data_IF_087910686689
#
_entry.id   IF_087910686689
#
_cell.length_a   1.000
_cell.length_b   1.000
_cell.length_c   1.000
_cell.angle_alpha   90.00
_cell.angle_beta   90.00
_cell.angle_gamma   90.00
#
_symmetry.space_group_name_H-M   'P 1'
#
loop_
_entity.id
_entity.type
_entity.pdbx_description
1 polymer ?
#
# COMPACT_ATOMS: atom_id res chain seq x y z
N UNK A 1 -5.58 -12.01 5.44
CA UNK A 1 -5.81 -10.84 4.89
C UNK A 1 -5.81 -10.37 3.48
N UNK A 2 -6.38 -9.44 2.62
CA UNK A 2 -6.41 -9.70 1.30
C UNK A 2 -5.33 -9.42 0.48
N UNK A 3 -4.32 -8.83 1.12
CA UNK A 3 -2.78 -8.38 1.19
C UNK A 3 -1.77 -10.03 0.83
N UNK A 4 -2.37 -11.39 1.38
CA UNK A 4 -1.89 -12.34 1.21
C UNK A 4 -2.01 -13.26 0.17
N UNK A 5 -3.34 -12.70 -0.88
CA UNK A 5 -3.90 -12.88 -2.13
C UNK A 5 -2.50 -12.65 -3.07
N UNK A 6 -1.98 -11.00 -2.95
CA UNK A 6 -0.91 -10.65 -3.40
C UNK A 6 0.46 -11.52 -3.14
N UNK A 7 0.31 -11.65 -2.25
CA UNK A 7 2.25 -12.70 -1.77
C UNK A 7 1.84 -14.02 -2.74
N UNK A 8 0.61 -14.61 -2.58
CA UNK A 8 0.78 -16.28 -3.38
C UNK A 8 0.43 -15.98 -4.89
N UNK A 9 -0.45 -15.09 -5.37
CA UNK A 9 -0.41 -14.99 -6.88
C UNK A 9 0.98 -14.46 -7.54
N UNK A 10 1.39 -12.84 -6.79
CA UNK A 10 3.20 -12.75 -7.14
C UNK A 10 3.91 -13.92 -7.00
N UNK A 11 4.15 -15.18 -6.01
CA UNK A 11 4.99 -16.06 -6.20
C UNK A 11 4.73 -16.97 -7.60
N UNK A 12 3.30 -17.27 -7.87
CA UNK A 12 3.39 -18.04 -8.71
C UNK A 12 3.25 -17.88 -10.27
N UNK A 13 2.59 -16.42 -9.98
CA UNK A 13 3.08 -15.77 -12.24
C UNK A 13 4.10 -15.59 -12.14
N UNK A 14 5.48 -15.17 -10.70
CA UNK A 14 6.66 -14.74 -11.44
C UNK A 14 7.84 -15.94 -11.45
N UNK A 15 7.28 -17.20 -10.91
CA UNK A 15 7.89 -18.26 -10.47
C UNK A 15 8.74 -18.54 -8.84
N UNK A 16 8.66 -17.14 -8.30
CA UNK A 16 9.31 -16.84 -7.48
C UNK A 16 8.88 -18.00 -6.51
N UNK A 17 9.75 -18.40 -5.16
CA UNK A 17 9.03 -19.01 -4.15
C UNK A 17 8.74 -17.96 -3.02
N UNK A 18 7.89 -18.65 -2.34
CA UNK A 18 6.68 -17.98 -1.18
C UNK A 18 7.45 -19.01 -0.10
N UNK A 19 8.23 -17.62 0.52
CA UNK A 19 8.40 -18.02 2.18
C UNK A 19 7.24 -17.78 2.89
N UNK A 20 6.64 -19.18 3.81
CA UNK A 20 5.90 -18.89 4.85
C UNK A 20 6.54 -18.34 5.60
N UNK A 21 6.23 -17.27 6.57
CA UNK A 21 6.75 -17.15 7.80
C UNK A 21 5.80 -17.68 9.36
N UNK A 22 6.05 -18.38 10.13
CA UNK A 22 5.20 -18.19 10.98
C UNK A 22 5.45 -17.53 12.00
N UNK A 23 3.61 -17.31 12.71
CA UNK A 23 2.80 -16.47 13.07
C UNK A 23 3.54 -15.87 14.03
N UNK A 24 4.25 -17.15 14.92
CA UNK A 24 5.31 -16.62 16.24
C UNK A 24 6.29 -15.75 16.24
N UNK A 25 6.79 -15.77 14.87
CA UNK A 25 8.17 -14.78 14.53
C UNK A 25 7.51 -13.63 14.28
N UNK A 26 6.44 -13.12 14.28
CA UNK A 26 6.28 -11.69 14.37
C UNK A 26 6.10 -11.03 15.76
N UNK A 27 6.00 -12.36 16.77
CA UNK A 27 6.11 -11.43 18.27
C UNK A 27 7.88 -11.37 18.96
N UNK A 28 8.34 -12.02 18.19
CA UNK A 28 10.03 -12.24 18.19
C UNK A 28 10.99 -11.68 16.84
N UNK A 29 11.31 -10.38 16.72
CA UNK A 29 11.74 -9.83 15.98
C UNK A 29 12.79 -9.94 15.53
N UNK A 30 14.03 -10.39 16.58
CA UNK A 30 15.81 -10.83 16.25
C UNK A 30 15.57 -12.39 15.47
N UNK A 31 14.15 -13.38 15.86
CA UNK A 31 14.32 -14.75 15.12
C UNK A 31 13.68 -13.92 13.82
N UNK A 32 12.97 -13.59 13.45
CA UNK A 32 12.38 -12.95 12.58
C UNK A 32 13.35 -12.73 11.32
N UNK A 33 13.99 -11.69 12.06
CA UNK A 33 15.00 -10.89 10.58
C UNK A 33 15.59 -12.39 10.98
N UNK A 34 16.51 -13.72 11.88
CA UNK A 34 17.36 -14.63 11.13
C UNK A 34 16.54 -15.44 10.20
N UNK A 35 15.40 -15.66 10.40
CA UNK A 35 14.56 -16.02 9.58
C UNK A 35 14.46 -15.61 7.82
N UNK A 36 14.31 -14.18 7.62
CA UNK A 36 14.70 -13.69 6.95
C UNK A 36 15.68 -14.05 5.81
N UNK A 37 17.05 -13.34 6.73
CA UNK A 37 18.07 -14.08 6.54
C UNK A 37 18.38 -15.48 6.11
N UNK A 38 18.46 -16.52 6.79
CA UNK A 38 18.67 -17.81 6.28
C UNK A 38 17.22 -18.49 5.06
N UNK A 39 16.35 -17.67 4.88
CA UNK A 39 15.58 -18.25 3.79
C UNK A 39 15.93 -17.24 2.45
N UNK A 40 16.95 -16.05 2.81
CA UNK A 40 17.77 -15.38 1.48
C UNK A 40 16.25 -14.68 1.07
N UNK A 41 15.28 -13.86 1.88
CA UNK A 41 14.35 -13.07 1.25
C UNK A 41 14.24 -12.11 0.83
N UNK A 42 14.23 -11.68 -0.59
CA UNK A 42 14.17 -10.71 -1.60
C UNK A 42 12.93 -10.01 -1.91
N UNK A 43 12.09 -9.99 -1.21
CA UNK A 43 10.52 -9.22 -1.79
C UNK A 43 9.96 -9.26 -0.37
N UNK A 44 9.83 -8.49 0.40
CA UNK A 44 8.45 -8.33 1.59
C UNK A 44 7.50 -7.42 0.83
N UNK A 45 6.25 -8.06 1.53
CA UNK A 45 4.84 -7.28 0.78
C UNK A 45 4.34 -6.76 2.34
N UNK A 46 4.53 -5.76 2.94
CA UNK A 46 3.87 -6.04 4.12
C UNK A 46 2.90 -4.82 4.86
N UNK A 47 2.37 -5.33 5.72
CA UNK A 47 1.59 -3.68 6.43
C UNK A 47 2.73 -3.04 6.89
N UNK A 48 2.23 -2.10 7.17
CA UNK A 48 3.11 -0.84 7.64
C UNK A 48 3.43 -0.66 8.92
N UNK A 49 2.12 -1.37 9.90
CA UNK A 49 2.60 -1.86 11.46
C UNK A 49 3.68 -2.65 11.62
N UNK A 50 3.97 -3.83 10.82
CA UNK A 50 4.56 -4.73 10.88
C UNK A 50 5.96 -3.78 10.57
N UNK A 51 6.01 -2.80 9.49
CA UNK A 51 7.20 -2.08 9.24
C UNK A 51 7.68 -1.43 10.98
N UNK A 52 6.68 -1.05 11.12
CA UNK A 52 7.17 0.07 11.98
C UNK A 52 7.61 -0.65 13.45
N UNK A 53 7.14 -1.34 13.73
CA UNK A 53 7.42 -2.42 14.95
C UNK A 53 8.71 -2.76 14.70
N UNK A 54 9.48 -3.05 13.61
CA UNK A 54 10.75 -4.25 13.55
C UNK A 54 11.36 -2.64 13.71
N UNK A 55 11.46 -1.46 12.94
CA UNK A 55 12.22 -0.38 12.98
C UNK A 55 12.33 0.08 14.17
N UNK A 56 11.04 0.70 14.99
CA UNK A 56 10.94 1.10 16.74
C UNK A 56 11.98 0.09 17.76
N UNK A 57 11.45 -1.46 17.50
CA UNK A 57 12.65 -2.52 18.16
C UNK A 57 13.91 -2.77 17.39
N UNK A 58 14.24 -1.36 16.70
CA UNK A 58 15.94 -1.95 16.21
C UNK A 58 16.54 -3.23 15.83
N UNK A 59 15.37 -3.80 15.19
CA UNK A 59 16.22 -5.18 14.56
C UNK A 59 17.64 -4.50 13.41
N UNK A 60 17.53 -3.61 13.12
CA UNK A 60 18.33 -3.70 12.30
C UNK A 60 20.28 -3.34 13.43
N UNK A 61 19.95 -2.81 14.09
CA UNK A 61 21.18 -2.82 15.10
C UNK A 61 21.92 -4.52 15.49
N UNK A 62 20.86 -5.88 15.56
CA UNK A 62 20.75 -7.31 15.31
C UNK A 62 21.77 -7.47 14.02
N UNK A 63 20.66 -7.50 13.06
CA UNK A 63 21.54 -7.69 11.89
C UNK A 63 20.40 -7.49 10.58
N UNK A 64 20.91 -7.27 9.47
CA UNK A 64 20.45 -6.86 8.60
C UNK A 64 19.98 -7.63 7.17
N UNK A 65 18.99 -7.67 6.55
CA UNK A 65 18.86 -9.07 5.23
C UNK A 65 18.97 -8.43 3.91
N UNK A 66 19.98 -8.17 3.96
CA UNK A 66 20.75 -7.27 2.87
C UNK A 66 20.40 -7.60 1.44
N UNK A 67 19.68 -9.48 1.39
CA UNK A 67 19.56 -10.20 0.16
C UNK A 67 18.25 -9.15 -0.46
N UNK A 68 17.19 -8.58 0.46
CA UNK A 68 16.01 -7.79 0.10
C UNK A 68 16.57 -6.80 -0.96
N UNK A 69 15.38 -6.86 -1.74
CA UNK A 69 15.74 -5.79 -2.87
C UNK A 69 14.32 -5.28 -3.07
N UNK A 70 13.39 -5.87 -2.67
CA UNK A 70 12.01 -4.68 -2.65
C UNK A 70 11.20 -4.95 -1.43
N UNK A 71 10.91 -3.63 -1.03
CA UNK A 71 9.89 -3.82 0.02
C UNK A 71 8.71 -3.03 0.24
N UNK A 72 7.66 -3.87 -0.50
CA UNK A 72 6.12 -3.19 -0.56
C UNK A 72 5.67 -3.06 0.30
N UNK A 73 4.64 -1.76 0.55
CA UNK A 73 3.86 -1.84 2.30
C UNK A 73 2.92 -1.08 1.75
N UNK A 74 1.30 -1.39 2.60
CA UNK A 74 0.15 -0.62 2.58
C UNK A 74 -0.45 -1.06 3.86
N UNK A 75 -1.53 -0.46 4.03
CA UNK A 75 -2.84 -0.36 4.80
C UNK A 75 -3.00 0.46 5.97
N UNK A 76 -2.05 1.37 5.92
CA UNK A 76 -1.65 2.35 6.74
C UNK A 76 -0.80 4.04 6.37
N UNK A 77 -0.91 5.01 6.41
CA UNK A 77 0.34 5.54 5.95
C UNK A 77 1.30 5.47 6.69
N UNK A 78 2.63 5.73 6.03
CA UNK A 78 3.52 4.82 6.12
C UNK A 78 4.56 6.50 7.05
N UNK A 79 5.43 6.05 8.23
CA UNK A 79 6.00 7.32 8.84
C UNK A 79 6.80 7.71 8.08
N UNK A 80 7.79 8.96 7.54
CA UNK A 80 8.57 9.39 7.08
C UNK A 80 9.67 8.74 7.49
N UNK A 81 9.79 8.99 9.23
CA UNK A 81 10.98 8.64 9.79
C UNK A 81 11.43 7.19 9.75
N UNK A 82 9.98 6.13 10.05
CA UNK A 82 10.53 4.68 10.12
C UNK A 82 10.84 4.52 8.34
N UNK A 83 10.13 4.75 7.30
CA UNK A 83 10.34 4.75 5.68
C UNK A 83 11.97 5.19 5.98
N UNK A 84 12.73 6.30 6.58
CA UNK A 84 14.22 6.47 6.41
C UNK A 84 14.99 5.82 7.44
N UNK A 85 14.61 4.87 8.25
CA UNK A 85 15.55 4.17 8.74
C UNK A 85 15.36 2.45 8.58
N UNK A 86 14.41 2.31 7.08
CA UNK A 86 14.62 1.23 6.30
C UNK A 86 15.41 1.40 5.49
N UNK A 87 15.31 2.64 4.33
CA UNK A 87 16.32 2.84 3.25
C UNK A 87 17.62 2.95 3.88
N UNK A 88 17.96 3.36 5.19
CA UNK A 88 19.45 3.66 5.63
C UNK A 88 20.16 2.45 5.75
N UNK A 89 19.15 1.20 6.16
CA UNK A 89 19.81 -0.55 6.46
C UNK A 89 19.44 -1.35 5.05
N UNK A 90 18.72 -0.85 4.30
CA UNK A 90 18.62 -1.76 2.79
C UNK A 90 18.38 -0.60 1.30
N UNK A 91 19.71 0.19 1.13
CA UNK A 91 19.92 1.23 0.43
C UNK A 91 19.93 0.48 -1.02
N UNK A 92 20.07 -0.83 -1.17
CA UNK A 92 19.77 -1.16 -2.33
C UNK A 92 18.47 -2.12 -2.40
N UNK A 93 17.64 -1.67 -1.86
CA UNK A 93 16.26 -1.93 -1.57
C UNK A 93 15.26 -1.10 -2.42
N UNK A 94 14.07 -1.27 -3.41
CA UNK A 94 13.12 -0.55 -4.17
C UNK A 94 12.02 -0.59 -2.96
N UNK A 95 11.49 0.85 -2.50
CA UNK A 95 10.35 0.66 -2.08
C UNK A 95 9.75 1.37 -2.14
N UNK A 96 7.73 0.75 -2.05
CA UNK A 96 6.95 0.65 -2.85
C UNK A 96 5.47 1.24 -2.23
N UNK A 97 5.28 2.62 -1.90
CA UNK A 97 3.76 2.77 -1.29
C UNK A 97 2.50 2.29 -1.97
N UNK A 98 1.80 0.96 -1.38
CA UNK A 98 0.68 0.80 -1.31
C UNK A 98 -0.62 1.25 -1.25
N UNK A 99 -1.80 1.31 -2.03
CA UNK A 99 -2.79 2.04 -1.05
C UNK A 99 -4.22 1.24 -2.34
N UNK A 100 -4.73 0.67 -1.35
CA UNK A 100 -6.43 0.25 -1.90
C UNK A 100 -6.68 -0.10 -0.86
N UNK A 101 -7.90 0.16 -0.73
CA UNK A 101 -9.17 -0.77 0.28
C UNK A 101 -9.27 -2.70 -0.34
N UNK A 102 -10.40 -3.59 0.72
CA UNK A 102 -10.32 -4.54 0.13
C UNK A 102 -11.39 -4.84 -1.23
N UNK A 103 -11.98 -3.76 -1.58
CA UNK A 103 -13.25 -3.55 -1.96
C UNK A 103 -12.36 -3.40 -3.68
N UNK A 104 -11.32 -2.70 -3.69
CA UNK A 104 -10.49 -2.64 -4.49
C UNK A 104 -9.37 -3.75 -5.60
N UNK A 105 -9.82 -4.83 -5.04
CA UNK A 105 -8.71 -6.13 -4.76
C UNK A 105 -7.30 -5.80 -4.37
N UNK A 106 -7.04 -5.69 -3.30
CA UNK A 106 -5.74 -5.51 -2.42
C UNK A 106 -5.63 -4.15 -2.89
N UNK A 107 -4.85 -3.66 -4.06
CA UNK A 107 -4.42 -2.66 -3.92
C UNK A 107 -4.95 -1.77 -5.01
N UNK A 108 -5.54 -0.22 -5.21
CA UNK A 108 -5.54 0.41 -6.39
C UNK A 108 -4.33 1.52 -7.17
N UNK A 109 -3.31 1.91 -5.90
CA UNK A 109 -2.66 2.71 -6.56
C UNK A 109 -1.15 2.49 -5.89
N UNK A 110 -0.30 2.97 -6.49
CA UNK A 110 1.45 2.58 -6.43
C UNK A 110 2.27 3.61 -6.16
N UNK A 111 2.81 4.16 -5.27
CA UNK A 111 3.73 4.73 -5.25
C UNK A 111 5.44 4.52 -5.31
N UNK A 112 6.50 4.69 -6.10
CA UNK A 112 7.81 4.24 -6.27
C UNK A 112 8.85 5.35 -5.41
N UNK A 113 9.07 5.16 -4.37
CA UNK A 113 9.46 5.87 -3.34
C UNK A 113 10.98 6.05 -3.70
N UNK A 114 11.29 7.33 -4.10
CA UNK A 114 12.73 7.22 -4.17
C UNK A 114 13.85 7.26 -3.56
N UNK A 115 14.94 6.61 -3.71
CA UNK A 115 15.94 6.18 -2.98
C UNK A 115 16.73 6.45 -2.13
N UNK A 116 16.36 7.93 -1.98
CA UNK A 116 16.84 8.83 -0.72
C UNK A 116 15.41 9.64 -0.73
N UNK A 117 14.61 9.55 0.52
CA UNK A 117 13.70 10.48 0.98
C UNK A 117 14.41 11.49 2.20
N UNK A 118 14.79 13.11 2.30
CA UNK A 118 14.54 13.85 2.52
C UNK A 118 13.44 13.66 4.16
N UNK A 119 13.68 14.51 5.44
CA UNK A 119 12.69 14.40 6.62
C UNK A 119 11.89 15.74 6.14
N UNK A 120 11.44 16.05 5.30
CA UNK A 120 10.28 16.81 4.54
C UNK A 120 9.83 16.21 3.64
N UNK A 121 9.94 14.87 3.52
CA UNK A 121 9.67 13.95 2.28
C UNK A 121 8.12 13.69 3.04
N UNK A 122 7.24 13.79 1.90
CA UNK A 122 5.38 13.63 2.03
C UNK A 122 5.15 12.73 1.05
N UNK A 123 5.03 11.35 1.65
CA UNK A 123 4.18 10.20 0.86
C UNK A 123 3.46 10.16 -0.04
N UNK A 124 3.02 10.23 -1.37
CA UNK A 124 1.63 10.59 -2.42
C UNK A 124 0.92 9.19 -2.06
N UNK A 125 0.14 9.00 -2.10
CA UNK A 125 -1.35 8.06 -3.05
C UNK A 125 -0.50 6.92 -3.90
N UNK A 126 0.27 8.00 -4.68
CA UNK A 126 0.66 7.63 -6.22
C UNK A 126 0.05 7.52 -7.33
N UNK A 127 0.31 6.63 -8.27
CA UNK A 127 -0.02 6.75 -9.52
C UNK A 127 -1.34 5.11 -9.12
N UNK A 128 -2.88 5.16 -10.45
CA UNK A 128 -3.53 4.42 -10.42
C UNK A 128 -2.61 3.22 -11.17
N UNK A 129 -3.05 2.04 -10.75
CA UNK A 129 -2.18 0.52 -11.72
C UNK A 129 -2.94 0.67 -12.75
N UNK A 130 -2.70 -0.04 -13.85
CA UNK A 130 -3.38 0.15 -14.75
C UNK A 130 -4.81 -0.69 -15.39
N UNK A 131 -6.01 -0.33 -15.67
CA UNK A 131 -7.00 -0.83 -15.93
C UNK A 131 -7.50 -0.42 -14.99
N UNK A 132 -7.05 0.81 -14.07
CA UNK A 132 -8.08 1.27 -13.22
C UNK A 132 -8.21 3.13 -13.00
N UNK A 133 -8.90 3.68 -12.57
CA UNK A 133 -9.06 4.92 -12.33
C UNK A 133 -9.17 5.11 -11.21
N UNK A 134 -8.50 6.04 -10.58
CA UNK A 134 -8.53 6.79 -8.83
C UNK A 134 -8.73 8.41 -9.17
N UNK A 135 -9.59 8.51 -8.46
CA UNK A 135 -9.63 10.29 -8.86
C UNK A 135 -10.78 10.55 -7.65
N UNK A 136 -10.90 12.10 -7.21
CA UNK A 136 -11.42 12.40 -5.85
C UNK A 136 -12.79 13.30 -6.39
N UNK A 137 -13.90 12.97 -5.78
CA UNK A 137 -14.94 13.49 -5.80
C UNK A 137 -15.23 14.16 -4.78
N UNK A 138 -16.04 15.44 -4.58
CA UNK A 138 -16.52 16.53 -3.82
C UNK A 138 -17.37 15.60 -3.36
N UNK A 139 -18.38 16.64 -2.59
CA UNK A 139 -19.42 16.74 -1.84
C UNK A 139 -20.67 16.84 -2.80
N UNK A 140 -20.49 17.50 -3.66
CA UNK A 140 -21.87 17.40 -4.87
C UNK A 140 -21.30 16.22 -5.81
N UNK A 141 -20.51 15.70 -5.62
CA UNK A 141 -20.46 14.73 -6.68
C UNK A 141 -19.58 15.08 -7.68
N UNK A 142 -19.26 16.36 -7.89
CA UNK A 142 -17.92 16.73 -9.19
C UNK A 142 -16.81 16.22 -9.11
N UNK A 143 -15.87 15.67 -9.94
CA UNK A 143 -14.47 15.10 -9.45
C UNK A 143 -13.51 16.71 -9.54
N UNK A 144 -13.11 16.60 -8.89
CA UNK A 144 -12.16 17.62 -7.63
C UNK A 144 -10.44 17.81 -8.88
N UNK A 145 -10.35 18.68 -9.38
CA UNK A 145 -9.14 19.08 -10.50
C UNK A 145 -8.44 20.09 -9.48
N UNK A 146 -8.55 21.36 -9.22
CA UNK A 146 -7.94 22.21 -8.83
C UNK A 146 -6.71 21.72 -7.80
N UNK A 147 -5.49 21.83 -7.38
CA UNK A 147 -4.77 21.74 -6.67
C UNK A 147 -5.18 22.69 -5.13
N UNK A 148 -4.97 22.10 -3.98
CA UNK A 148 -6.08 22.16 -2.75
C UNK A 148 -6.74 21.98 -2.23
N UNK A 149 -7.67 21.56 -3.11
CA UNK A 149 -9.20 20.90 -2.92
C UNK A 149 -8.86 19.46 -2.48
N UNK A 150 -10.20 19.26 -1.63
CA UNK A 150 -9.93 17.81 -0.98
C UNK A 150 -11.56 17.16 -1.37
N UNK A 151 -11.33 15.86 -1.68
CA UNK A 151 -12.45 15.04 -1.78
C UNK A 151 -12.34 13.80 -1.46
N UNK A 152 -13.21 12.91 -1.47
CA UNK A 152 -13.24 11.33 -1.37
C UNK A 152 -12.74 10.13 -2.30
N UNK A 153 -12.25 9.81 -2.15
CA UNK A 153 -10.74 8.70 -3.00
C UNK A 153 -12.30 7.86 -4.00
N UNK A 154 -11.90 7.99 -4.72
CA UNK A 154 -13.38 7.31 -5.60
C UNK A 154 -12.13 6.34 -6.98
N UNK A 155 -13.05 4.75 -7.23
CA UNK A 155 -11.94 3.82 -7.73
C UNK A 155 -13.27 3.21 -8.77
N UNK A 156 -12.32 3.44 -10.09
CA UNK A 156 -13.11 2.20 -11.13
C UNK A 156 -12.34 1.39 -11.65
N UNK A 157 -12.87 0.74 -12.45
CA UNK A 157 -12.17 0.15 -13.71
C UNK A 157 -12.50 -1.63 -12.93
N UNK A 158 -11.32 -2.78 -13.26
CA UNK A 158 -11.41 -3.87 -13.48
C UNK A 158 -11.16 -4.60 -12.09
N UNK A 159 -11.23 -3.54 -11.09
CA UNK A 159 -10.43 -4.11 -9.67
C UNK A 159 -11.46 -4.03 -8.50
N UNK A 160 -12.42 -3.45 -8.96
CA UNK A 160 -13.98 -3.51 -8.31
C UNK A 160 -14.03 -4.93 -7.40
N UNK A 161 -14.37 -4.92 -6.96
CA UNK A 161 -15.24 -6.45 -5.76
C UNK A 161 -16.55 -6.08 -6.61
N UNK A 162 -17.50 -7.39 -6.42
CA UNK A 162 -18.93 -7.18 -7.17
C UNK A 162 -19.75 -6.74 -6.08
N UNK A 163 -19.81 -6.66 -4.64
CA UNK A 163 -19.99 -6.13 -3.59
C UNK A 163 -20.04 -6.49 -2.21
N UNK A 164 -20.43 -6.07 -1.30
CA UNK A 164 -20.81 -7.23 0.12
C UNK A 164 -21.91 -8.32 -0.14
N UNK A 165 -21.26 -9.48 0.25
CA UNK A 165 -21.78 -10.74 0.63
C UNK A 165 -23.32 -10.63 1.19
N UNK A 166 -24.73 -10.78 0.75
CA UNK A 166 -25.44 -10.57 1.60
C UNK A 166 -26.31 -9.63 2.10
N UNK A 167 -25.26 -8.02 1.47
CA UNK A 167 -25.45 -6.78 1.60
C UNK A 167 -25.96 -5.85 0.67
N UNK A 168 -27.01 -5.98 -0.11
CA UNK A 168 -27.22 -5.39 -0.95
C UNK A 168 -27.33 -3.49 -0.93
N UNK A 169 -27.64 -3.78 -0.18
CA UNK A 169 -27.73 -1.89 0.87
C UNK A 169 -26.71 -1.30 0.78
N UNK A 170 -25.65 -1.77 1.61
CA UNK A 170 -24.60 -1.09 1.49
C UNK A 170 -23.21 -1.62 0.33
N UNK A 171 -24.11 -1.92 -0.51
CA UNK A 171 -23.16 -2.64 -1.97
C UNK A 171 -23.66 -1.35 -2.65
N UNK A 172 -24.42 -0.87 -2.53
CA UNK A 172 -25.76 -0.25 -3.94
C UNK A 172 -25.11 1.55 -3.08
N UNK A 173 -25.08 1.49 -1.86
CA UNK A 173 -24.38 3.23 -1.15
C UNK A 173 -22.62 3.23 -1.58
N UNK A 174 -22.17 2.18 -1.65
CA UNK A 174 -20.75 2.08 -2.01
C UNK A 174 -20.22 2.05 -3.07
N UNK A 175 -20.77 1.18 -4.05
CA UNK A 175 -20.67 1.21 -5.52
C UNK A 175 -21.93 1.38 -6.26
N UNK A 176 -21.49 2.88 -6.70
CA UNK A 176 -22.18 3.79 -6.94
C UNK A 176 -22.43 3.71 -8.96
N UNK A 177 -22.80 4.44 -9.46
CA UNK A 177 -22.68 4.57 -10.83
C UNK A 177 -22.49 6.32 -10.98
N UNK A 178 -21.06 6.52 -11.58
CA UNK A 178 -20.91 7.95 -11.78
C UNK A 178 -20.49 8.18 -13.44
N UNK A 179 -20.53 9.07 -14.37
CA UNK A 179 -20.76 9.15 -15.41
C UNK A 179 -21.05 8.20 -16.14
N UNK A 180 -21.78 6.92 -15.70
CA UNK A 180 -21.93 6.26 -16.76
C UNK A 180 -21.41 4.46 -16.32
N UNK A 181 -19.96 4.93 -15.14
CA UNK A 181 -19.47 3.87 -14.70
C UNK A 181 -19.57 3.64 -13.74
N UNK A 182 -19.65 1.59 -13.21
CA UNK A 182 -19.38 1.79 -11.93
C UNK A 182 -18.38 2.04 -11.16
N UNK A 183 -18.18 2.55 -9.96
CA UNK A 183 -17.08 3.22 -9.16
C UNK A 183 -17.37 2.77 -7.72
N UNK A 184 -16.27 2.38 -7.01
CA UNK A 184 -16.09 2.23 -5.48
C UNK A 184 -16.15 3.62 -4.33
N UNK A 185 -17.07 4.12 -3.86
CA UNK A 185 -16.73 4.91 -2.97
C UNK A 185 -15.91 4.68 -1.19
N UNK A 186 -14.33 5.15 -1.65
CA UNK A 186 -13.77 3.95 -0.05
C UNK A 186 -14.35 4.86 0.87
N UNK A 187 -14.43 6.15 1.49
CA UNK A 187 -14.75 7.10 1.97
C UNK A 187 -13.48 7.63 3.03
N UNK A 188 -12.34 7.35 2.24
CA UNK A 188 -11.26 8.09 2.69
C UNK A 188 -10.93 9.62 1.75
N UNK A 189 -10.55 10.63 2.88
CA UNK A 189 -10.78 11.74 2.15
C UNK A 189 -8.58 11.91 1.48
N UNK A 190 -9.12 12.58 0.52
CA UNK A 190 -7.20 12.99 0.44
C UNK A 190 -7.53 14.44 -0.64
N UNK A 191 -6.19 15.08 -0.71
CA UNK A 191 -6.47 16.37 -1.71
C UNK A 191 -5.12 16.71 -2.54
N UNK A 192 -5.41 16.95 -3.85
CA UNK A 192 -4.97 16.90 -5.28
C UNK A 192 -3.77 18.28 -4.51
N UNK A 193 -2.20 17.83 -4.20
CA UNK A 193 -1.52 18.91 -4.14
C UNK A 193 -0.96 19.67 -5.75
N UNK A 194 0.24 20.64 -5.44
CA UNK A 194 0.40 21.59 -6.53
C UNK A 194 1.20 20.89 -7.87
N UNK A 195 1.64 19.47 -7.48
CA UNK A 195 2.13 18.49 -8.70
C UNK A 195 1.20 17.62 -9.19
N UNK A 196 -0.10 18.02 -9.03
CA UNK A 196 -1.13 17.06 -8.80
C UNK A 196 -1.25 15.92 -8.48
N UNK A 197 -0.35 14.98 -7.50
CA UNK A 197 -0.18 14.31 -6.57
C UNK A 197 -1.13 13.76 -6.05
N UNK A 198 -2.16 13.18 -5.38
CA UNK A 198 -3.03 12.86 -4.49
C UNK A 198 -2.08 12.48 -2.96
N UNK A 199 -2.67 13.41 -2.12
CA UNK A 199 -2.36 12.84 -0.47
C UNK A 199 -3.34 12.84 0.41
N UNK A 200 -3.84 11.40 1.29
CA UNK A 200 -4.40 11.44 2.13
C UNK A 200 -4.47 13.48 3.19
N UNK A 201 -5.35 12.92 4.23
CA UNK A 201 -6.38 14.30 3.95
C UNK A 201 -6.39 14.63 5.67
#
# INVERSE_FOLDING_TARGET
MDVSVKDIYSAVSTGAELVLIPKELFCKPPRLMDYLIENEVTTLIWAVPALCILSAMKVFDYRVPSKIRKVMFSGQAMPIRQLFIWQKNLPEAQFINLYGPTEVTCNCTYYMVPEKTGEDFRLPLGNAFPGRSVFLLDENGCQVKEPGERGEICVAGESLAEGYYNNREETARRFTVWEGKRIYRTGDMAMIADDHSFYFS
#
